data_IF_014816311954
#
_entry.id   IF_014816311954
#
_cell.length_a   1.000
_cell.length_b   1.000
_cell.length_c   1.000
_cell.angle_alpha   90.00
_cell.angle_beta   90.00
_cell.angle_gamma   90.00
#
_symmetry.space_group_name_H-M   'P 1'
#
loop_
_entity.id
_entity.type
_entity.pdbx_description
1 polymer ?
#
# COMPACT_ATOMS: atom_id res chain seq x y z
N UNK A 1 11.58 -3.03 -29.14
CA UNK A 1 10.96 -4.67 -28.35
C UNK A 1 11.56 -4.73 -26.85
N UNK A 2 13.03 -4.31 -26.90
CA UNK A 2 14.11 -4.42 -25.39
C UNK A 2 13.71 -3.45 -24.17
N UNK A 3 13.24 -2.18 -24.83
CA UNK A 3 12.67 -1.18 -23.67
C UNK A 3 11.45 -2.04 -23.04
N UNK A 4 10.34 -2.20 -23.54
CA UNK A 4 8.79 -2.58 -22.97
C UNK A 4 9.25 -4.11 -22.30
N UNK A 5 9.87 -4.67 -22.34
CA UNK A 5 10.22 -6.20 -21.42
C UNK A 5 10.75 -5.69 -20.29
N UNK A 6 12.05 -4.52 -20.59
CA UNK A 6 12.69 -3.92 -18.99
C UNK A 6 11.82 -3.18 -18.49
N UNK A 7 10.68 -2.62 -19.11
CA UNK A 7 9.81 -2.11 -18.12
C UNK A 7 8.46 -3.15 -17.24
N UNK A 8 7.98 -3.85 -18.37
CA UNK A 8 7.33 -5.50 -17.12
C UNK A 8 8.31 -5.71 -16.17
N UNK A 9 9.58 -6.16 -16.10
CA UNK A 9 10.78 -6.96 -15.22
C UNK A 9 10.59 -5.84 -14.18
N UNK A 10 10.57 -4.27 -14.57
CA UNK A 10 10.67 -3.56 -13.55
C UNK A 10 9.81 -3.36 -12.34
N UNK A 11 8.32 -3.60 -13.60
CA UNK A 11 7.25 -3.40 -12.77
C UNK A 11 7.04 -4.43 -11.61
N UNK A 12 7.03 -5.65 -12.35
CA UNK A 12 7.24 -6.79 -11.50
C UNK A 12 8.30 -6.87 -10.70
N UNK A 13 9.17 -6.27 -10.32
CA UNK A 13 10.79 -5.90 -9.31
C UNK A 13 9.94 -5.78 -8.01
N UNK A 14 9.19 -4.40 -8.19
CA UNK A 14 8.51 -3.27 -7.57
C UNK A 14 6.93 -3.84 -6.81
N UNK A 15 6.30 -5.05 -7.39
CA UNK A 15 5.39 -5.16 -6.98
C UNK A 15 5.83 -6.41 -5.77
N UNK A 16 6.68 -7.48 -6.29
CA UNK A 16 7.21 -7.65 -5.15
C UNK A 16 8.17 -7.35 -3.93
N UNK A 17 8.49 -6.77 -4.10
CA UNK A 17 9.24 -5.32 -3.05
C UNK A 17 7.93 -4.75 -2.59
N UNK A 18 7.03 -3.89 -2.88
CA UNK A 18 5.86 -3.75 -2.74
C UNK A 18 4.86 -4.87 -1.38
N UNK A 19 4.87 -6.01 -1.77
CA UNK A 19 4.49 -6.73 -1.25
C UNK A 19 5.09 -7.62 0.03
N UNK A 20 6.58 -7.71 -0.49
CA UNK A 20 7.07 -8.03 0.53
C UNK A 20 7.18 -7.01 1.83
N UNK A 21 7.24 -5.89 1.71
CA UNK A 21 7.43 -5.16 3.02
C UNK A 21 6.17 -5.21 3.57
N UNK A 22 5.12 -5.32 3.11
CA UNK A 22 3.45 -5.23 3.52
C UNK A 22 3.24 -7.21 4.31
N UNK A 23 4.01 -7.29 4.05
CA UNK A 23 4.03 -9.04 4.29
C UNK A 23 5.21 -9.34 5.77
N UNK A 24 6.19 -7.83 5.55
CA UNK A 24 7.36 -7.78 6.77
C UNK A 24 6.93 -7.07 7.83
N UNK A 25 5.63 -5.82 7.75
CA UNK A 25 4.87 -5.36 8.50
C UNK A 25 4.08 -5.98 9.48
N UNK A 26 3.40 -6.57 8.68
CA UNK A 26 2.30 -7.54 8.67
C UNK A 26 2.69 -8.81 10.04
N UNK A 27 3.95 -9.33 9.76
CA UNK A 27 4.43 -10.23 10.79
C UNK A 27 4.84 -9.67 12.12
N UNK A 28 5.65 -8.06 11.98
CA UNK A 28 6.35 -7.35 12.93
C UNK A 28 5.03 -7.14 13.74
N UNK A 29 4.46 -6.40 12.76
CA UNK A 29 3.01 -6.17 13.31
C UNK A 29 2.03 -6.78 14.51
N UNK A 30 1.59 -8.15 14.08
CA UNK A 30 1.76 -9.66 14.67
C UNK A 30 2.49 -9.99 16.13
N UNK A 31 3.46 -10.17 16.34
CA UNK A 31 4.54 -10.41 16.74
C UNK A 31 5.01 -9.42 17.89
N UNK A 32 4.29 -8.33 17.70
CA UNK A 32 4.52 -7.32 18.88
C UNK A 32 3.21 -7.62 19.33
N UNK A 33 1.99 -7.56 18.84
CA UNK A 33 0.99 -7.42 19.51
C UNK A 33 0.33 -8.85 20.59
N UNK A 34 1.06 -9.72 20.01
CA UNK A 34 0.94 -10.92 20.23
C UNK A 34 2.08 -11.54 22.19
N UNK A 35 3.15 -10.62 21.45
CA UNK A 35 4.20 -10.72 22.91
C UNK A 35 4.51 -9.56 23.12
N UNK A 36 4.58 -8.69 22.60
CA UNK A 36 4.60 -7.30 23.70
C UNK A 36 3.20 -5.87 23.99
N UNK A 37 2.14 -6.95 24.00
CA UNK A 37 0.59 -6.20 24.27
C UNK A 37 0.61 -4.94 23.73
N UNK A 38 0.82 -5.22 22.26
CA UNK A 38 1.04 -3.65 21.20
C UNK A 38 -0.83 -2.98 21.24
N UNK A 39 -0.41 -1.80 21.64
CA UNK A 39 -2.28 -1.14 21.79
C UNK A 39 -3.00 -1.44 20.50
N UNK A 40 -4.02 -1.15 20.51
CA UNK A 40 -4.76 -1.37 19.29
C UNK A 40 -4.36 -0.51 18.04
N UNK A 41 -4.43 0.69 18.59
CA UNK A 41 -3.83 2.13 17.41
C UNK A 41 -2.78 1.68 16.74
N UNK A 42 -1.49 0.66 17.30
CA UNK A 42 -0.27 0.87 16.74
C UNK A 42 -0.85 -0.56 16.04
N UNK A 43 -1.76 -1.65 16.39
CA UNK A 43 -1.63 -2.75 15.17
C UNK A 43 -2.45 -2.32 14.28
N UNK A 44 -3.61 -1.42 14.20
CA UNK A 44 -4.36 -0.64 13.12
C UNK A 44 -2.95 -0.32 12.38
N UNK A 45 -2.16 0.38 12.40
CA UNK A 45 -1.10 1.66 11.94
C UNK A 45 -0.18 0.28 11.14
N UNK A 46 -0.25 -0.56 11.74
CA UNK A 46 0.65 -1.74 10.98
C UNK A 46 -0.08 -2.43 9.74
N UNK A 47 -1.34 -2.70 9.96
CA UNK A 47 -2.22 -2.83 9.04
C UNK A 47 -2.42 -2.07 8.03
N UNK A 48 -2.68 -0.90 7.95
CA UNK A 48 -3.21 0.10 7.20
C UNK A 48 -2.01 0.39 6.29
N UNK A 49 -0.80 0.31 6.73
CA UNK A 49 0.60 0.61 6.23
C UNK A 49 0.39 -0.74 5.34
N UNK A 50 0.56 -2.19 5.40
CA UNK A 50 0.84 -3.08 4.96
C UNK A 50 -0.63 -3.12 3.71
N UNK A 51 -1.55 -2.20 3.61
CA UNK A 51 -2.79 -2.32 2.86
C UNK A 51 -2.34 -1.48 1.86
N UNK A 52 -1.65 -0.24 2.15
CA UNK A 52 -1.48 0.64 1.50
C UNK A 52 -0.81 0.19 0.65
N UNK A 53 0.58 -0.74 0.67
CA UNK A 53 1.47 -1.17 -0.08
C UNK A 53 1.64 -1.79 -0.62
N UNK A 54 0.39 -3.41 -0.43
CA UNK A 54 -0.73 -4.19 -1.22
C UNK A 54 -1.44 -3.27 -2.38
N UNK A 55 -1.56 -1.67 -2.23
CA UNK A 55 -2.51 -0.95 -2.95
C UNK A 55 -1.48 -0.31 -4.07
N UNK A 56 0.07 0.05 -3.70
CA UNK A 56 0.71 0.04 -4.46
C UNK A 56 1.44 -0.83 -5.76
N UNK A 57 1.33 -2.05 -4.85
CA UNK A 57 1.97 -3.21 -5.41
C UNK A 57 1.19 -3.99 -6.67
N UNK A 58 -0.15 -3.47 -6.74
CA UNK A 58 -1.19 -3.68 -7.81
C UNK A 58 -0.82 -3.51 -8.92
N UNK A 59 -0.89 -2.31 -9.40
CA UNK A 59 -0.46 -1.96 -10.29
C UNK A 59 0.65 -0.46 -9.82
N UNK A 60 2.10 -1.34 -10.25
CA UNK A 60 3.62 0.01 -9.88
C UNK A 60 3.62 0.26 -10.86
N UNK A 61 2.87 0.92 -11.84
CA UNK A 61 3.17 2.04 -13.32
C UNK A 61 2.50 3.28 -12.40
N UNK A 62 2.55 3.84 -11.29
CA UNK A 62 2.09 4.93 -10.38
C UNK A 62 3.84 5.48 -10.62
N UNK A 63 4.85 4.11 -9.60
CA UNK A 63 6.24 4.86 -9.32
C UNK A 63 7.07 4.95 -10.69
N UNK A 64 6.61 5.08 -11.85
CA UNK A 64 7.20 5.31 -13.47
C UNK A 64 6.28 6.52 -14.20
N UNK A 65 4.60 6.78 -13.87
CA UNK A 65 4.03 7.46 -14.08
C UNK A 65 4.74 9.24 -14.01
N UNK A 66 4.79 10.11 -14.26
CA UNK A 66 4.95 11.16 -13.79
C UNK A 66 3.97 11.67 -13.07
N UNK A 67 3.35 12.68 -11.85
CA UNK A 67 2.55 12.81 -11.41
C UNK A 67 1.75 14.16 -12.12
N UNK A 68 1.67 14.63 -13.01
CA UNK A 68 1.72 15.35 -13.93
C UNK A 68 0.55 14.20 -14.91
N UNK A 69 1.10 13.23 -15.33
CA UNK A 69 0.20 12.03 -15.91
C UNK A 69 -0.90 11.28 -14.87
N UNK A 70 -0.31 10.98 -14.03
CA UNK A 70 -1.14 11.20 -13.14
C UNK A 70 -3.08 11.36 -12.79
N UNK A 71 -2.86 12.71 -12.84
CA UNK A 71 -4.19 13.75 -12.60
C UNK A 71 -4.87 13.29 -13.79
N UNK A 72 -4.38 13.27 -15.05
CA UNK A 72 -5.33 12.90 -16.26
C UNK A 72 -5.99 12.02 -16.90
N UNK A 73 -5.38 10.96 -16.17
CA UNK A 73 -5.66 9.35 -16.57
C UNK A 73 -6.99 9.03 -15.34
N UNK A 74 -7.92 9.71 -15.23
CA UNK A 74 -9.31 9.69 -14.51
C UNK A 74 -10.67 8.81 -14.98
N UNK A 75 -10.68 9.16 -16.58
CA UNK A 75 -11.53 8.35 -16.89
C UNK A 75 -11.46 7.55 -17.27
N UNK A 76 -10.44 6.58 -18.13
CA UNK A 76 -10.27 5.30 -18.38
C UNK A 76 -9.60 3.87 -17.63
N UNK A 77 -9.49 3.95 -16.03
CA UNK A 77 -9.26 3.45 -15.64
C UNK A 77 -9.56 1.77 -15.33
N UNK A 78 -8.66 1.08 -15.70
CA UNK A 78 -8.62 -0.68 -16.35
C UNK A 78 -9.28 -1.07 -14.55
N UNK A 79 -9.97 -2.08 -14.59
CA UNK A 79 -10.48 -3.10 -13.39
C UNK A 79 -9.41 -2.97 -12.31
N UNK A 80 -8.11 -3.44 -12.45
CA UNK A 80 -6.88 -3.49 -11.76
C UNK A 80 -6.64 -2.05 -11.63
N UNK A 81 -6.62 -0.63 -12.11
CA UNK A 81 -6.42 0.45 -11.32
C UNK A 81 -7.21 0.49 -10.90
N UNK A 82 -8.84 0.37 -10.55
CA UNK A 82 -9.84 0.98 -9.90
C UNK A 82 -10.00 0.09 -8.75
N UNK A 83 -9.48 -1.13 -9.04
CA UNK A 83 -8.87 -2.23 -7.84
C UNK A 83 -7.45 -1.53 -6.34
N UNK A 84 -6.47 -1.20 -7.54
CA UNK A 84 -4.94 -0.20 -6.99
C UNK A 84 -6.02 0.77 -6.21
N UNK A 85 -6.79 1.96 -6.83
CA UNK A 85 -7.35 2.93 -5.99
C UNK A 85 -7.78 2.51 -4.24
N UNK A 86 -9.06 1.60 -5.13
CA UNK A 86 -9.86 1.17 -3.53
C UNK A 86 -8.70 1.13 -2.34
N UNK A 87 -7.65 0.02 -2.73
CA UNK A 87 -6.95 -0.98 -1.50
C UNK A 87 -6.30 0.29 -1.50
N UNK A 88 -5.46 1.29 -2.48
CA UNK A 88 -4.31 2.41 -1.31
C UNK A 88 -5.23 3.51 -0.47
N UNK A 89 -6.54 4.07 -1.35
CA UNK A 89 -7.29 4.46 -0.29
C UNK A 89 -7.99 4.02 0.52
N UNK A 90 -8.24 2.40 0.71
CA UNK A 90 -8.33 2.15 2.02
C UNK A 90 -7.37 1.95 2.96
N UNK A 91 -5.70 1.65 3.27
CA UNK A 91 -4.81 1.68 3.78
C UNK A 91 -4.63 3.11 4.35
N UNK A 92 -4.96 4.29 3.18
CA UNK A 92 -4.93 5.89 3.67
C UNK A 92 -5.81 6.15 4.62
N UNK A 93 -6.82 5.50 4.68
CA UNK A 93 -8.10 6.01 5.41
C UNK A 93 -7.80 5.24 7.11
N UNK A 94 -7.36 4.14 7.06
CA UNK A 94 -6.99 3.49 7.96
C UNK A 94 -6.16 3.78 8.82
N UNK A 95 -4.45 4.60 7.85
CA UNK A 95 -3.85 5.19 8.67
C UNK A 95 -4.22 6.32 9.99
N UNK A 96 -5.54 7.11 8.90
CA UNK A 96 -6.20 8.14 9.95
C UNK A 96 -6.64 7.70 10.92
N UNK A 97 -7.21 6.74 10.83
CA UNK A 97 -8.44 6.08 11.64
C UNK A 97 -7.30 5.74 13.27
N UNK A 98 -5.96 5.10 12.48
CA UNK A 98 -4.96 4.81 13.17
C UNK A 98 -4.67 5.81 14.58
N UNK A 99 -4.25 7.12 13.70
CA UNK A 99 -4.37 8.14 14.72
C UNK A 99 -5.18 8.95 15.02
N UNK A 100 -6.72 8.93 14.93
CA UNK A 100 -7.43 9.07 15.36
C UNK A 100 -8.03 8.18 17.03
N UNK A 101 -7.63 7.07 16.58
CA UNK A 101 -7.67 6.00 17.68
C UNK A 101 -6.48 6.09 18.67
N UNK A 102 -5.33 6.89 18.67
CA UNK A 102 -4.11 7.21 19.42
C UNK A 102 -4.82 8.39 19.94
N UNK A 103 -5.07 9.09 19.08
CA UNK A 103 -5.52 10.73 20.07
C UNK A 103 -6.82 10.46 20.96
N UNK A 104 -7.42 9.11 20.99
CA UNK A 104 -8.88 9.68 21.51
C UNK A 104 -8.19 8.35 22.71
N UNK A 105 -7.47 7.60 23.01
CA UNK A 105 -6.59 6.82 23.92
C UNK A 105 -5.49 7.50 24.83
N UNK A 106 -4.80 8.47 24.41
CA UNK A 106 -4.08 9.40 25.00
C UNK A 106 -4.79 10.56 25.57
#
# INVERSE_FOLDING_TARGET
MSSVSSLITKQFVVAIICHGIAIGILAYGAYEFYLEQLVVPELTRSLAVAVFFIGMGLEPNVFFTPLSQVMIQVDDKSPKAKLQALVFNLGVFLLICSFLMEWLYD
#
